data_IF_271551627022
#
_entry.id   IF_271551627022
#
_cell.length_a   1.000
_cell.length_b   1.000
_cell.length_c   1.000
_cell.angle_alpha   90.00
_cell.angle_beta   90.00
_cell.angle_gamma   90.00
#
_symmetry.space_group_name_H-M   'P 1'
#
loop_
_entity.id
_entity.type
_entity.pdbx_description
1 polymer ?
#
# COMPACT_ATOMS: atom_id res chain seq x y z
N UNK A 1 -14.35 -34.12 -23.62
CA UNK A 1 -15.20 -33.09 -24.55
C UNK A 1 -16.98 -34.22 -24.77
N UNK A 2 -17.66 -34.54 -23.14
CA UNK A 2 -19.19 -34.90 -23.41
C UNK A 2 -19.54 -34.86 -21.97
N UNK A 3 -19.63 -33.35 -21.85
CA UNK A 3 -20.81 -33.02 -20.11
C UNK A 3 -21.60 -32.29 -20.82
N UNK A 4 -21.51 -32.07 -21.92
CA UNK A 4 -22.87 -30.61 -22.54
C UNK A 4 -23.76 -31.31 -22.69
N UNK A 5 -24.35 -32.87 -22.87
CA UNK A 5 -25.16 -33.31 -23.44
C UNK A 5 -26.74 -33.82 -22.79
N UNK A 6 -26.16 -33.68 -21.53
CA UNK A 6 -27.12 -34.36 -20.21
C UNK A 6 -28.04 -32.96 -19.84
N UNK A 7 -27.79 -31.27 -19.90
CA UNK A 7 -28.55 -30.05 -19.28
C UNK A 7 -29.47 -30.06 -20.43
N UNK A 8 -29.60 -30.43 -21.89
CA UNK A 8 -30.41 -30.07 -23.02
C UNK A 8 -31.98 -31.11 -22.89
N UNK A 9 -31.79 -31.90 -21.87
CA UNK A 9 -32.71 -33.20 -22.07
C UNK A 9 -33.90 -32.77 -21.04
N UNK A 10 -33.83 -31.73 -20.23
CA UNK A 10 -34.65 -31.38 -19.02
C UNK A 10 -35.39 -30.58 -19.34
N UNK A 11 -35.59 -29.57 -21.34
CA UNK A 11 -36.38 -28.81 -21.29
C UNK A 11 -37.12 -28.78 -22.54
N UNK A 12 -37.56 -30.55 -22.54
CA UNK A 12 -37.88 -31.14 -23.69
C UNK A 12 -39.49 -31.07 -23.03
N UNK A 13 -40.53 -30.23 -23.18
CA UNK A 13 -41.47 -30.62 -23.14
C UNK A 13 -42.22 -31.78 -24.25
N UNK A 14 -42.52 -32.07 -24.53
CA UNK A 14 -43.45 -33.44 -25.18
C UNK A 14 -43.48 -33.10 -26.54
N UNK A 15 -43.17 -33.41 -27.50
CA UNK A 15 -43.06 -32.69 -29.30
C UNK A 15 -42.80 -31.95 -29.74
N UNK A 16 -41.44 -31.08 -29.21
CA UNK A 16 -40.65 -30.24 -30.28
C UNK A 16 -39.53 -31.39 -30.62
N UNK A 17 -39.08 -31.13 -31.98
CA UNK A 17 -38.15 -31.60 -32.45
C UNK A 17 -36.92 -31.22 -32.26
N UNK A 18 -35.84 -31.87 -32.20
CA UNK A 18 -34.28 -31.80 -31.69
C UNK A 18 -33.93 -30.26 -32.41
N UNK A 19 -34.43 -30.10 -34.22
CA UNK A 19 -34.37 -28.90 -34.80
C UNK A 19 -34.77 -27.91 -34.39
N UNK A 20 -36.34 -27.53 -33.94
CA UNK A 20 -37.13 -26.71 -33.47
C UNK A 20 -36.53 -26.10 -32.18
N UNK A 21 -35.70 -27.08 -30.91
CA UNK A 21 -34.80 -26.60 -30.32
C UNK A 21 -33.91 -26.12 -30.19
N UNK A 22 -33.39 -26.50 -31.14
CA UNK A 22 -32.01 -25.27 -31.58
C UNK A 22 -31.93 -24.03 -32.20
N UNK A 23 -33.34 -23.80 -33.03
CA UNK A 23 -33.90 -22.79 -33.24
C UNK A 23 -34.69 -22.02 -32.21
N UNK A 24 -34.88 -22.21 -31.15
CA UNK A 24 -35.72 -21.29 -30.14
C UNK A 24 -34.18 -20.85 -29.40
N UNK A 25 -33.32 -21.32 -28.89
CA UNK A 25 -32.00 -21.48 -28.57
C UNK A 25 -31.31 -19.96 -28.95
N UNK A 26 -31.15 -20.84 -30.43
CA UNK A 26 -30.39 -19.50 -31.13
C UNK A 26 -31.42 -18.40 -31.20
N UNK A 27 -32.32 -18.19 -31.24
CA UNK A 27 -33.42 -17.08 -31.24
C UNK A 27 -33.62 -16.53 -29.57
N UNK A 28 -33.20 -17.33 -28.20
CA UNK A 28 -33.21 -16.66 -27.02
C UNK A 28 -32.06 -15.72 -26.89
N UNK A 29 -30.53 -16.55 -27.58
CA UNK A 29 -29.39 -15.90 -27.78
C UNK A 29 -29.76 -14.38 -28.02
N UNK A 30 -30.24 -14.66 -29.66
CA UNK A 30 -30.32 -13.24 -29.94
C UNK A 30 -31.23 -12.33 -29.51
N UNK A 31 -31.58 -12.55 -29.02
CA UNK A 31 -32.61 -11.75 -28.08
C UNK A 31 -32.58 -10.65 -26.58
N UNK A 32 -31.59 -11.37 -26.37
CA UNK A 32 -30.62 -11.54 -24.92
C UNK A 32 -31.38 -12.16 -24.20
N UNK A 33 -32.65 -12.54 -23.79
CA UNK A 33 -33.19 -12.89 -22.59
C UNK A 33 -32.38 -14.03 -22.40
N UNK A 34 -32.68 -14.18 -20.46
CA UNK A 34 -32.22 -15.62 -20.05
C UNK A 34 -32.82 -16.46 -20.21
N UNK A 35 -32.44 -17.52 -20.62
CA UNK A 35 -33.10 -19.20 -20.64
C UNK A 35 -33.84 -19.62 -19.53
N UNK A 36 -35.02 -19.23 -19.45
CA UNK A 36 -35.24 -20.05 -17.88
C UNK A 36 -34.73 -21.02 -17.17
N UNK A 37 -34.30 -20.99 -16.22
CA UNK A 37 -33.45 -21.79 -15.80
C UNK A 37 -34.54 -23.03 -14.77
N UNK A 38 -33.94 -24.33 -15.31
CA UNK A 38 -34.89 -25.44 -14.57
C UNK A 38 -34.92 -25.56 -13.10
N UNK A 39 -35.80 -25.75 -12.71
CA UNK A 39 -35.96 -25.94 -11.07
C UNK A 39 -34.95 -26.83 -10.42
N UNK A 40 -33.85 -27.92 -11.10
CA UNK A 40 -33.02 -28.50 -10.99
C UNK A 40 -31.61 -27.80 -10.85
N UNK A 41 -31.85 -26.81 -10.95
CA UNK A 41 -30.27 -26.48 -11.69
C UNK A 41 -30.66 -24.87 -10.94
N UNK A 42 -31.90 -24.20 -10.05
CA UNK A 42 -32.19 -23.63 -9.06
C UNK A 42 -31.80 -23.54 -8.21
N UNK A 43 -32.30 -24.85 -7.72
CA UNK A 43 -31.82 -25.85 -6.35
C UNK A 43 -29.97 -25.89 -6.23
N UNK A 44 -29.16 -26.56 -7.38
CA UNK A 44 -28.03 -26.57 -7.33
C UNK A 44 -27.37 -25.30 -6.85
N UNK A 45 -27.42 -24.18 -8.12
CA UNK A 45 -27.37 -23.11 -7.54
C UNK A 45 -27.69 -22.49 -6.26
N UNK A 46 -28.56 -22.61 -5.71
CA UNK A 46 -28.79 -22.25 -4.16
C UNK A 46 -28.13 -22.98 -2.93
N UNK A 47 -27.75 -24.48 -3.52
CA UNK A 47 -26.90 -25.14 -2.83
C UNK A 47 -25.25 -24.82 -3.23
N UNK A 48 -24.84 -24.70 -4.03
CA UNK A 48 -23.91 -23.62 -4.12
C UNK A 48 -23.31 -22.45 -3.67
N UNK A 49 -24.42 -21.63 -3.80
CA UNK A 49 -24.29 -20.52 -2.83
C UNK A 49 -24.04 -20.54 -1.36
N UNK A 50 -25.09 -21.07 -0.43
CA UNK A 50 -25.53 -21.60 0.91
C UNK A 50 -24.12 -22.49 1.13
N UNK A 51 -23.61 -23.27 0.04
CA UNK A 51 -21.78 -23.77 0.15
C UNK A 51 -20.64 -22.35 0.73
N UNK A 52 -21.12 -22.22 -0.31
CA UNK A 52 -20.44 -20.40 -0.55
C UNK A 52 -19.84 -19.76 0.54
N UNK A 53 -21.63 -19.20 1.25
CA UNK A 53 -21.73 -18.79 1.87
C UNK A 53 -20.97 -19.29 3.53
N UNK A 54 -21.71 -20.58 3.84
CA UNK A 54 -20.91 -21.62 4.44
C UNK A 54 -19.02 -21.25 4.80
N UNK A 55 -19.02 -21.52 3.55
CA UNK A 55 -16.82 -21.33 3.94
C UNK A 55 -16.49 -19.85 4.27
N UNK A 56 -17.54 -19.06 3.66
CA UNK A 56 -17.21 -17.34 4.02
C UNK A 56 -17.31 -16.95 5.29
N UNK A 57 -18.41 -17.90 6.06
CA UNK A 57 -18.64 -17.71 7.34
C UNK A 57 -17.66 -17.21 8.21
N UNK A 58 -16.83 -18.40 8.43
CA UNK A 58 -15.51 -18.31 9.45
C UNK A 58 -15.08 -16.56 9.76
N UNK A 59 -14.49 -16.20 8.51
CA UNK A 59 -14.55 -15.09 8.16
C UNK A 59 -14.75 -13.79 8.30
N UNK A 60 -16.21 -14.04 7.51
CA UNK A 60 -17.09 -12.94 8.05
C UNK A 60 -17.57 -12.89 9.46
N UNK A 61 -17.70 -13.84 10.40
CA UNK A 61 -17.49 -13.64 11.62
C UNK A 61 -16.51 -13.09 12.50
N UNK A 62 -15.07 -13.19 11.97
CA UNK A 62 -13.63 -12.58 12.43
C UNK A 62 -13.37 -11.14 12.00
N UNK A 63 -13.93 -11.07 10.63
CA UNK A 63 -13.73 -9.81 10.36
C UNK A 63 -14.88 -8.31 10.69
N UNK A 64 -16.15 -9.22 11.00
CA UNK A 64 -17.37 -8.21 11.54
C UNK A 64 -16.81 -7.91 12.78
N UNK A 65 -16.62 -9.62 13.92
CA UNK A 65 -16.51 -9.17 15.17
C UNK A 65 -14.84 -8.54 15.60
N UNK A 66 -13.50 -8.86 14.71
CA UNK A 66 -12.58 -8.25 15.51
C UNK A 66 -11.83 -6.88 14.39
N UNK A 67 -12.69 -7.11 13.54
CA UNK A 67 -12.04 -5.93 12.62
C UNK A 67 -13.06 -4.70 12.84
N UNK A 68 -14.12 -4.99 12.30
CA UNK A 68 -14.86 -4.01 11.88
C UNK A 68 -15.78 -3.36 13.43
N UNK A 69 -16.20 -4.19 14.01
CA UNK A 69 -16.46 -4.32 15.53
C UNK A 69 -16.02 -2.99 16.15
N UNK A 70 -14.43 -3.13 16.64
CA UNK A 70 -13.32 -2.70 17.52
C UNK A 70 -13.62 -1.15 16.41
N UNK A 71 -13.58 -1.27 14.99
CA UNK A 71 -12.98 0.02 13.86
C UNK A 71 -14.90 0.74 14.30
N UNK A 72 -16.10 0.72 14.29
CA UNK A 72 -17.02 1.40 14.41
C UNK A 72 -16.81 2.05 15.57
N UNK A 73 -16.97 1.09 16.98
CA UNK A 73 -16.65 1.73 18.30
C UNK A 73 -15.78 2.42 18.54
N UNK A 74 -14.41 2.97 17.68
CA UNK A 74 -13.26 3.70 17.55
C UNK A 74 -13.73 5.34 16.91
N UNK A 75 -14.97 4.41 15.76
CA UNK A 75 -15.50 5.79 15.16
C UNK A 75 -16.16 6.12 16.31
N UNK A 76 -17.11 5.92 17.23
CA UNK A 76 -17.91 6.12 18.21
C UNK A 76 -17.31 7.18 19.16
N UNK A 77 -16.21 6.50 19.53
CA UNK A 77 -14.95 7.26 20.72
C UNK A 77 -14.25 8.55 20.06
N UNK A 78 -14.67 8.42 18.86
CA UNK A 78 -13.82 9.85 17.99
C UNK A 78 -14.49 11.24 18.52
N UNK A 79 -15.87 10.97 18.51
CA UNK A 79 -16.96 12.22 19.17
C UNK A 79 -16.87 11.84 20.58
N UNK A 80 -15.90 11.55 21.54
CA UNK A 80 -16.53 11.23 22.70
C UNK A 80 -14.83 11.99 23.64
N UNK A 81 -15.15 12.53 24.80
CA UNK A 81 -14.17 12.56 25.52
C UNK A 81 -13.92 11.29 26.53
N UNK A 82 -12.95 10.74 26.47
CA UNK A 82 -12.77 9.33 26.78
C UNK A 82 -11.03 9.17 26.89
N UNK A 83 -11.45 8.52 28.24
CA UNK A 83 -9.78 8.09 29.01
C UNK A 83 -9.24 7.03 29.78
N UNK A 84 -9.90 5.57 29.44
CA UNK A 84 -10.54 4.87 30.38
C UNK A 84 -10.62 4.27 31.49
N UNK A 85 -10.80 5.54 32.27
CA UNK A 85 -10.95 5.92 33.86
C UNK A 85 -12.49 5.92 33.59
N UNK A 86 -12.87 6.28 32.88
CA UNK A 86 -14.33 6.97 32.79
C UNK A 86 -15.42 6.68 31.83
N UNK A 87 -16.04 6.75 31.97
CA UNK A 87 -17.44 6.51 30.67
C UNK A 87 -16.89 7.02 29.28
N UNK A 88 -17.59 7.22 28.13
CA UNK A 88 -17.16 8.12 27.37
C UNK A 88 -18.79 9.01 27.55
N UNK A 89 -17.61 10.23 27.38
CA UNK A 89 -18.96 11.79 27.46
C UNK A 89 -18.84 11.94 26.10
N UNK A 90 -20.17 11.92 25.59
CA UNK A 90 -20.35 12.90 24.16
C UNK A 90 -20.31 14.08 23.81
N UNK A 91 -18.82 14.47 23.08
CA UNK A 91 -18.56 15.86 22.82
C UNK A 91 -18.77 16.39 21.45
N UNK A 92 -18.91 15.57 20.24
CA UNK A 92 -19.31 16.22 19.25
C UNK A 92 -18.39 16.28 18.32
N UNK A 93 -18.11 17.46 17.93
CA UNK A 93 -16.52 17.73 17.36
C UNK A 93 -15.71 17.98 17.36
N UNK A 94 -15.92 18.33 18.96
CA UNK A 94 -14.55 18.89 19.84
C UNK A 94 -13.30 18.28 19.72
N UNK A 95 -13.33 17.26 19.91
CA UNK A 95 -11.65 16.56 19.27
C UNK A 95 -10.98 17.13 17.85
N UNK A 96 -12.04 17.30 17.02
CA UNK A 96 -11.70 17.90 15.59
C UNK A 96 -11.00 19.16 15.67
N UNK A 97 -12.01 19.99 16.41
CA UNK A 97 -11.75 21.15 16.64
C UNK A 97 -10.78 21.85 17.18
N UNK A 98 -10.16 21.40 18.48
CA UNK A 98 -9.03 20.97 18.87
C UNK A 98 -7.64 20.78 17.89
N UNK A 99 -7.74 19.80 17.51
CA UNK A 99 -7.01 19.23 16.65
C UNK A 99 -6.16 19.76 15.43
N UNK A 100 -7.36 20.79 15.33
CA UNK A 100 -7.14 21.70 14.19
C UNK A 100 -6.56 23.36 14.46
N UNK A 101 -6.94 23.34 15.69
CA UNK A 101 -7.12 24.99 16.38
C UNK A 101 -6.16 25.07 17.46
N UNK A 102 -6.10 24.24 17.93
CA UNK A 102 -5.07 24.76 19.39
C UNK A 102 -4.08 23.70 19.68
N UNK A 103 -3.95 22.29 19.38
CA UNK A 103 -2.71 21.45 18.62
C UNK A 103 -1.94 21.31 18.11
N UNK A 104 -0.58 22.77 18.29
CA UNK A 104 0.10 22.81 17.24
C UNK A 104 1.15 21.25 17.27
N UNK A 105 0.97 20.30 17.90
CA UNK A 105 2.22 19.00 17.63
C UNK A 105 1.16 18.59 17.04
N UNK A 106 0.03 18.64 16.95
CA UNK A 106 -0.67 17.69 16.11
C UNK A 106 -0.29 18.43 14.41
N UNK A 107 -0.34 19.63 14.16
CA UNK A 107 0.40 20.09 12.90
C UNK A 107 1.42 20.12 12.50
N UNK A 108 2.41 19.90 13.10
CA UNK A 108 3.60 19.47 13.49
C UNK A 108 3.89 17.88 13.15
N UNK A 109 3.06 17.37 13.44
CA UNK A 109 3.49 15.75 13.04
C UNK A 109 2.41 15.71 12.19
N UNK A 110 1.58 16.21 11.20
CA UNK A 110 1.12 16.38 9.82
C UNK A 110 2.18 16.53 8.90
N UNK A 111 2.70 18.14 9.23
CA UNK A 111 3.28 18.43 8.55
C UNK A 111 5.08 17.52 8.16
N UNK A 112 5.81 16.81 9.64
CA UNK A 112 6.46 16.00 8.97
C UNK A 112 6.22 14.78 8.86
N UNK A 113 5.43 14.00 8.54
CA UNK A 113 4.70 13.21 7.96
C UNK A 113 4.83 13.51 6.51
N UNK A 114 4.04 14.25 6.19
CA UNK A 114 4.11 14.99 4.77
C UNK A 114 5.17 14.58 3.77
N UNK A 115 6.31 15.66 4.68
CA UNK A 115 7.33 16.04 4.45
C UNK A 115 8.16 14.46 3.94
N UNK A 116 7.71 13.21 4.95
CA UNK A 116 8.64 12.37 5.00
C UNK A 116 8.09 11.18 3.90
N UNK A 117 6.87 11.49 3.61
CA UNK A 117 5.99 11.01 2.35
C UNK A 117 6.06 11.45 1.10
N UNK A 118 6.37 12.84 1.01
CA UNK A 118 6.43 13.07 -0.37
C UNK A 118 7.87 13.07 -1.24
N UNK A 119 9.08 12.87 -0.06
CA UNK A 119 10.29 13.19 -0.03
C UNK A 119 10.53 11.33 -0.06
N UNK A 120 10.61 11.11 0.38
CA UNK A 120 11.02 9.71 1.23
C UNK A 120 10.50 8.60 0.30
N UNK A 121 8.76 8.63 -0.18
CA UNK A 121 8.37 7.62 -1.32
C UNK A 121 9.13 7.81 -2.00
N UNK A 122 9.29 9.17 -3.48
CA UNK A 122 9.61 9.04 -4.44
C UNK A 122 11.01 8.52 -4.68
N UNK A 123 12.03 9.13 -3.51
CA UNK A 123 13.45 8.08 -3.21
C UNK A 123 13.38 7.05 -3.61
N UNK A 124 12.48 6.59 -2.54
CA UNK A 124 12.81 4.89 -2.05
C UNK A 124 12.04 4.12 -3.78
N UNK A 125 11.59 4.65 -4.19
CA UNK A 125 10.84 4.11 -5.32
C UNK A 125 11.97 4.56 -6.42
N UNK A 126 12.61 5.90 -6.91
CA UNK A 126 13.52 5.72 -7.83
C UNK A 126 15.30 4.62 -7.48
N UNK A 127 15.27 4.51 -5.62
CA UNK A 127 16.57 3.54 -6.11
C UNK A 127 15.95 2.51 -6.33
N UNK A 128 14.55 2.12 -5.82
CA UNK A 128 13.86 0.53 -6.04
C UNK A 128 14.10 0.48 -7.69
N UNK A 129 13.55 1.32 -8.53
CA UNK A 129 13.46 1.33 -9.96
C UNK A 129 15.43 0.88 -10.56
N UNK A 130 15.84 1.84 -10.22
CA UNK A 130 17.52 2.32 -10.53
C UNK A 130 17.95 0.97 -10.46
N UNK A 131 17.55 -0.20 -9.12
CA UNK A 131 18.72 -1.22 -8.85
C UNK A 131 18.32 -2.06 -9.93
N UNK A 132 16.59 -2.36 -9.83
CA UNK A 132 15.43 -3.45 -11.01
C UNK A 132 16.23 -3.15 -12.53
N UNK A 133 16.53 -2.03 -12.89
CA UNK A 133 17.43 -1.78 -14.13
C UNK A 133 18.66 -2.43 -14.00
N UNK A 134 18.92 -2.11 -13.18
CA UNK A 134 20.70 -3.07 -12.96
C UNK A 134 21.04 -4.41 -12.87
N UNK A 135 19.69 -4.94 -12.45
CA UNK A 135 19.41 -6.74 -12.20
C UNK A 135 18.69 -6.94 -13.20
N UNK A 136 18.04 -6.23 -14.47
CA UNK A 136 17.43 -6.47 -15.27
C UNK A 136 18.63 -6.40 -16.70
N UNK A 137 19.59 -6.27 -16.64
CA UNK A 137 20.81 -6.63 -17.74
C UNK A 137 21.56 -7.83 -17.32
N UNK A 138 21.27 -8.58 -16.06
CA UNK A 138 22.60 -9.45 -15.65
C UNK A 138 21.40 -10.86 -15.19
N UNK A 139 21.88 -11.85 -16.70
CA UNK A 139 21.62 -13.21 -16.83
C UNK A 139 22.30 -13.83 -15.64
N UNK A 140 23.45 -13.72 -15.47
CA UNK A 140 24.50 -14.72 -14.05
C UNK A 140 24.28 -13.97 -12.59
N UNK A 141 24.03 -14.50 -12.37
CA UNK A 141 24.26 -14.31 -11.03
C UNK A 141 23.07 -13.47 -10.22
N UNK A 142 22.11 -12.85 -11.21
CA UNK A 142 20.80 -11.89 -10.47
C UNK A 142 20.05 -12.78 -9.17
N UNK A 143 20.16 -14.18 -9.01
CA UNK A 143 19.33 -14.83 -7.61
C UNK A 143 19.94 -14.63 -6.51
N UNK A 144 21.43 -14.61 -6.33
CA UNK A 144 22.09 -13.76 -5.50
C UNK A 144 21.62 -12.50 -5.19
N UNK A 145 22.16 -11.30 -5.96
CA UNK A 145 21.74 -9.88 -5.80
C UNK A 145 20.20 -9.85 -5.42
N UNK A 146 19.52 -10.24 -6.11
CA UNK A 146 17.91 -10.16 -5.83
C UNK A 146 17.58 -10.64 -4.15
N UNK A 147 18.07 -11.86 -3.80
CA UNK A 147 18.29 -12.18 -2.22
C UNK A 147 18.35 -10.94 -1.61
N UNK A 148 20.45 -10.55 -1.76
CA UNK A 148 20.96 -9.11 -0.92
C UNK A 148 20.10 -8.42 -0.93
N UNK A 149 19.48 -7.47 -1.92
CA UNK A 149 18.87 -6.66 -1.86
C UNK A 149 17.19 -6.94 -1.50
N UNK A 150 17.00 -7.76 -1.65
CA UNK A 150 15.11 -7.55 -1.05
C UNK A 150 16.05 -8.24 0.74
N UNK A 151 16.86 -8.80 1.16
CA UNK A 151 17.13 -9.34 2.56
C UNK A 151 16.62 -7.81 3.48
N UNK A 152 17.07 -6.86 3.31
CA UNK A 152 16.86 -5.39 4.04
C UNK A 152 15.35 -5.54 4.35
N UNK A 153 14.54 -5.60 3.36
CA UNK A 153 12.92 -5.12 3.23
C UNK A 153 12.12 -6.24 3.87
N UNK A 154 12.92 -7.89 4.13
CA UNK A 154 12.34 -8.51 5.35
C UNK A 154 12.36 -7.94 6.43
N UNK A 155 13.77 -7.61 6.68
CA UNK A 155 14.38 -7.46 8.20
C UNK A 155 13.65 -5.98 8.51
N UNK A 156 13.94 -5.11 7.61
CA UNK A 156 13.61 -3.68 8.35
C UNK A 156 12.49 -3.13 8.66
N UNK A 157 11.09 -3.59 8.79
CA UNK A 157 10.03 -3.59 9.58
C UNK A 157 10.03 -3.99 11.27
N UNK A 158 11.95 -4.49 11.31
CA UNK A 158 12.19 -4.64 13.05
C UNK A 158 12.35 -4.02 13.86
N UNK A 159 12.11 -3.85 15.13
CA UNK A 159 12.40 -3.21 15.88
C UNK A 159 14.19 -3.46 16.48
N UNK A 160 14.57 -4.65 16.02
CA UNK A 160 16.56 -4.59 16.25
C UNK A 160 17.14 -3.79 14.85
N UNK A 161 16.64 -3.57 13.63
CA UNK A 161 16.90 -2.85 12.40
C UNK A 161 17.09 -1.32 12.71
N UNK A 162 15.98 -1.10 13.74
CA UNK A 162 15.88 0.39 14.21
C UNK A 162 16.74 0.56 15.34
N UNK A 163 17.03 -0.25 16.00
CA UNK A 163 17.83 0.33 17.52
C UNK A 163 19.28 -0.24 17.10
N UNK A 164 19.89 -1.07 15.87
CA UNK A 164 20.92 -0.90 15.57
C UNK A 164 20.99 0.22 14.31
N UNK A 165 20.27 1.20 13.80
CA UNK A 165 19.96 2.45 13.09
C UNK A 165 20.67 3.36 13.57
N UNK A 166 20.16 3.49 15.07
CA UNK A 166 19.54 4.64 15.64
C UNK A 166 21.32 4.71 16.18
N UNK A 167 21.76 3.40 16.96
CA UNK A 167 23.46 3.53 17.15
C UNK A 167 24.43 3.58 16.19
N UNK A 168 24.04 3.19 14.81
CA UNK A 168 25.06 3.88 13.91
C UNK A 168 25.02 5.02 13.75
N UNK A 169 24.18 6.29 13.67
CA UNK A 169 23.79 7.54 13.30
C UNK A 169 23.87 8.19 14.72
N UNK A 170 23.89 7.86 16.09
CA UNK A 170 24.30 8.92 16.98
C UNK A 170 25.18 8.99 17.08
N UNK A 171 25.86 10.34 18.04
CA UNK A 171 26.61 11.28 18.24
C UNK A 171 28.23 10.34 18.68
N UNK A 172 29.08 9.78 17.95
CA UNK A 172 30.33 9.13 18.17
C UNK A 172 30.02 8.07 17.92
N UNK A 173 28.83 7.20 16.87
CA UNK A 173 28.26 6.06 16.12
C UNK A 173 29.32 5.88 15.10
N UNK A 174 29.26 4.70 14.69
CA UNK A 174 30.26 4.53 13.56
C UNK A 174 29.87 5.18 12.10
N UNK A 175 28.65 6.04 12.04
CA UNK A 175 28.88 6.70 10.84
C UNK A 175 29.49 8.05 11.13
N UNK A 176 29.48 8.97 12.13
CA UNK A 176 29.64 9.66 12.58
C UNK A 176 30.80 9.90 12.78
N UNK A 177 31.99 9.00 13.47
CA UNK A 177 33.60 8.41 13.53
C UNK A 177 33.95 8.63 11.99
N UNK A 178 33.16 7.53 11.14
CA UNK A 178 33.67 7.65 9.52
C UNK A 178 33.49 8.92 8.76
N UNK A 179 32.33 10.01 9.12
CA UNK A 179 32.76 11.24 8.36
C UNK A 179 33.69 12.25 8.81
N UNK A 180 34.04 12.19 10.46
CA UNK A 180 34.99 12.68 11.21
C UNK A 180 36.19 12.58 10.58
N UNK A 181 36.43 11.41 10.25
CA UNK A 181 38.09 10.92 9.16
C UNK A 181 38.09 11.73 8.38
N UNK A 182 36.71 12.07 7.05
CA UNK A 182 37.31 12.93 6.42
C UNK A 182 36.68 14.56 6.76
N UNK A 183 37.13 15.30 8.44
CA UNK A 183 37.10 16.61 8.45
C UNK A 183 35.52 16.85 9.04
N UNK A 184 34.57 15.92 8.71
CA UNK A 184 33.07 16.49 8.70
C UNK A 184 32.75 15.83 9.72
N UNK A 185 32.08 17.10 11.04
CA UNK A 185 31.79 17.11 12.12
C UNK A 185 29.79 17.39 12.15
N UNK A 186 29.29 16.08 12.22
CA UNK A 186 28.18 16.51 12.03
C UNK A 186 26.84 16.40 13.93
N UNK A 187 28.24 16.32 14.76
CA UNK A 187 27.46 16.03 16.07
C UNK A 187 26.41 15.11 16.28
N UNK A 188 26.12 13.51 15.10
CA UNK A 188 25.53 12.43 15.35
C UNK A 188 24.22 13.18 14.60
N UNK A 189 23.69 12.16 14.19
CA UNK A 189 21.90 12.40 13.35
C UNK A 189 20.82 12.73 14.21
N UNK A 190 21.01 11.51 14.89
CA UNK A 190 19.70 11.31 15.73
C UNK A 190 19.28 12.55 16.88
N UNK A 191 20.08 13.28 17.33
CA UNK A 191 19.93 14.56 17.71
C UNK A 191 19.69 15.70 17.26
N UNK A 192 20.37 15.36 15.79
CA UNK A 192 20.25 17.09 15.23
C UNK A 192 18.76 17.21 14.38
N UNK A 193 18.31 18.41 14.04
CA UNK A 193 16.84 18.54 13.96
C UNK A 193 16.95 18.71 12.58
N UNK A 194 18.31 18.96 11.86
CA UNK A 194 18.11 19.07 10.15
C UNK A 194 18.55 17.77 9.52
N UNK A 195 19.29 16.81 10.51
CA UNK A 195 19.56 15.40 9.53
C UNK A 195 18.74 14.06 9.73
N UNK A 196 17.36 13.89 10.97
CA UNK A 196 17.07 13.46 11.76
C UNK A 196 16.06 12.74 10.83
N UNK A 197 15.60 13.69 9.99
CA UNK A 197 14.33 13.34 8.71
C UNK A 197 15.34 12.91 7.45
N UNK A 198 16.50 12.96 7.07
CA UNK A 198 17.29 12.51 6.38
C UNK A 198 17.70 11.40 6.54
N UNK A 199 18.09 11.07 7.55
CA UNK A 199 18.05 9.49 7.93
C UNK A 199 16.94 8.56 8.00
N UNK A 200 15.98 9.20 8.69
CA UNK A 200 14.84 8.43 8.51
C UNK A 200 14.19 7.67 6.97
N UNK A 201 14.66 8.67 6.16
CA UNK A 201 14.61 8.89 4.47
C UNK A 201 15.43 7.49 4.38
N UNK A 202 16.72 7.88 4.86
CA UNK A 202 18.13 6.93 4.56
C UNK A 202 17.54 5.32 5.04
N UNK A 203 16.82 5.04 6.23
CA UNK A 203 16.46 4.16 6.58
C UNK A 203 15.61 3.59 5.44
N UNK A 204 14.31 4.33 5.35
CA UNK A 204 13.48 3.58 4.45
C UNK A 204 13.87 3.45 2.79
N UNK A 205 14.81 4.14 2.31
CA UNK A 205 15.41 3.85 0.76
C UNK A 205 16.02 2.70 1.25
N UNK A 206 17.05 2.28 2.27
CA UNK A 206 17.82 0.89 2.76
C UNK A 206 16.84 -0.10 2.23
N UNK A 207 14.92 0.03 2.68
CA UNK A 207 14.38 -1.07 2.57
C UNK A 207 13.67 -1.14 0.82
N UNK A 208 14.75 -0.64 -0.13
CA UNK A 208 13.77 -0.58 -1.09
C UNK A 208 13.58 -2.03 -1.91
N UNK A 209 13.78 -3.42 -0.94
CA UNK A 209 13.94 -4.19 -2.25
C UNK A 209 12.68 -4.93 -2.47
N UNK A 210 11.63 -4.62 -1.48
CA UNK A 210 10.01 -5.25 -2.03
C UNK A 210 9.38 -4.29 -3.32
N UNK A 211 9.75 -3.10 -3.26
CA UNK A 211 9.29 -2.39 -4.32
C UNK A 211 10.57 -2.45 -6.00
N UNK A 212 11.62 -2.92 -5.52
CA UNK A 212 12.60 -3.29 -6.88
C UNK A 212 12.49 -5.03 -7.22
N UNK A 213 11.73 -5.72 -6.48
CA UNK A 213 11.57 -6.93 -7.07
C UNK A 213 10.08 -6.99 -7.90
N UNK A 214 9.09 -6.24 -7.48
CA UNK A 214 7.66 -5.78 -8.11
C UNK A 214 8.31 -4.85 -9.61
N UNK A 215 9.14 -4.23 -9.50
CA UNK A 215 9.73 -3.47 -10.61
C UNK A 215 10.37 -4.29 -11.29
N UNK A 216 11.39 -5.02 -10.78
CA UNK A 216 11.71 -6.10 -11.35
C UNK A 216 11.18 -6.88 -12.51
N UNK A 217 9.74 -7.58 -12.05
CA UNK A 217 8.95 -8.21 -12.54
C UNK A 217 8.01 -7.56 -13.74
N UNK A 218 7.76 -6.64 -13.61
CA UNK A 218 7.43 -5.42 -14.81
C UNK A 218 8.45 -5.42 -15.82
N UNK A 219 9.90 -4.76 -15.39
CA UNK A 219 10.51 -5.06 -16.55
C UNK A 219 10.76 -6.38 -17.38
N UNK A 220 10.57 -7.11 -16.75
CA UNK A 220 10.19 -8.69 -17.81
C UNK A 220 9.45 -9.01 -18.49
N UNK A 221 8.29 -7.83 -18.24
CA UNK A 221 7.41 -8.17 -18.89
C UNK A 221 7.50 -7.46 -20.12
N UNK A 222 8.41 -6.64 -20.09
CA UNK A 222 8.36 -5.50 -21.69
C UNK A 222 8.74 -6.54 -22.88
N UNK A 223 7.80 -6.11 -23.87
CA UNK A 223 8.94 -7.39 -25.00
C UNK A 223 9.96 -6.27 -25.70
N UNK A 224 10.88 -7.58 -25.71
CA UNK A 224 12.23 -6.62 -26.58
C UNK A 224 11.86 -6.13 -27.57
N UNK A 225 10.91 -6.05 -28.65
CA UNK A 225 10.89 -5.92 -29.82
C UNK A 225 10.60 -4.29 -30.02
N UNK A 226 9.96 -4.12 -28.19
CA UNK A 226 10.14 -2.39 -28.48
C UNK A 226 11.34 -1.87 -28.14
N UNK A 227 12.25 -2.16 -27.40
CA UNK A 227 13.27 -1.94 -27.53
C UNK A 227 14.53 -1.76 -28.81
N UNK A 228 14.38 -2.78 -29.71
CA UNK A 228 14.64 -2.94 -30.90
C UNK A 228 13.75 -2.13 -31.97
N UNK A 229 13.25 -1.69 -31.80
CA UNK A 229 12.25 -0.66 -32.69
C UNK A 229 12.74 0.69 -32.51
N UNK A 230 12.36 0.97 -31.34
CA UNK A 230 13.22 2.12 -30.90
C UNK A 230 14.68 2.40 -30.88
N UNK A 231 15.38 1.15 -31.22
CA UNK A 231 16.93 1.47 -31.44
C UNK A 231 16.77 1.93 -33.01
N UNK A 232 15.92 1.06 -34.06
CA UNK A 232 15.96 1.44 -35.35
C UNK A 232 15.44 2.74 -35.73
N UNK A 233 15.15 3.10 -34.85
CA UNK A 233 14.47 5.13 -34.70
C UNK A 233 15.91 5.46 -34.36
N UNK A 234 16.87 5.18 -33.80
CA UNK A 234 18.18 6.02 -33.39
C UNK A 234 17.97 6.60 -31.88
N UNK A 235 16.71 5.78 -31.27
CA UNK A 235 16.54 6.15 -29.53
C UNK A 235 17.69 5.65 -29.19
N UNK A 236 18.75 6.71 -27.85
CA UNK A 236 19.66 6.04 -27.14
C UNK A 236 18.99 5.74 -25.83
N UNK A 237 20.03 5.15 -24.93
CA UNK A 237 19.53 4.66 -23.65
C UNK A 237 18.34 5.56 -22.77
N UNK A 238 18.49 6.52 -22.53
CA UNK A 238 17.75 7.66 -22.15
C UNK A 238 16.28 7.84 -22.39
N UNK A 239 16.13 7.96 -23.96
CA UNK A 239 15.27 8.09 -25.13
C UNK A 239 14.59 6.44 -24.44
N UNK A 240 14.90 5.43 -24.99
CA UNK A 240 14.12 4.11 -24.26
C UNK A 240 13.86 4.24 -22.99
N UNK A 241 14.57 4.30 -22.16
CA UNK A 241 13.79 4.37 -20.94
C UNK A 241 12.80 5.83 -20.78
N UNK A 242 12.60 6.66 -21.54
CA UNK A 242 11.65 7.80 -21.32
C UNK A 242 10.09 7.14 -22.01
N UNK A 243 10.53 6.78 -23.54
CA UNK A 243 9.65 6.25 -24.11
C UNK A 243 9.31 4.85 -24.27
N UNK A 244 9.86 4.20 -24.02
CA UNK A 244 9.54 2.09 -23.81
C UNK A 244 9.61 2.22 -22.21
N UNK A 245 10.54 2.40 -21.92
CA UNK A 245 10.73 2.08 -19.93
C UNK A 245 9.13 2.62 -19.20
N UNK A 246 9.39 3.55 -19.00
CA UNK A 246 8.52 4.22 -17.84
C UNK A 246 6.92 4.05 -18.79
N UNK A 247 6.81 3.83 -20.02
CA UNK A 247 5.55 4.12 -19.96
C UNK A 247 4.80 2.97 -19.94
N UNK A 248 5.89 1.97 -20.14
CA UNK A 248 5.12 0.20 -20.05
C UNK A 248 5.47 -0.31 -18.73
N UNK A 249 6.05 0.57 -17.76
CA UNK A 249 5.92 0.14 -16.37
C UNK A 249 4.70 0.86 -15.61
N UNK A 250 4.09 1.92 -16.01
CA UNK A 250 3.44 2.71 -15.47
C UNK A 250 2.28 2.44 -14.12
N UNK A 251 1.68 0.98 -14.77
CA UNK A 251 0.54 0.10 -13.88
C UNK A 251 1.77 -0.07 -12.82
N UNK A 252 2.81 -0.68 -12.93
CA UNK A 252 3.43 -1.40 -11.66
C UNK A 252 4.14 -0.01 -10.96
N UNK A 253 4.16 0.75 -11.85
CA UNK A 253 4.86 2.66 -11.15
C UNK A 253 3.83 2.86 -9.93
N UNK A 254 2.44 2.63 -10.59
CA UNK A 254 1.58 3.57 -9.96
C UNK A 254 0.77 2.27 -8.68
N UNK A 255 1.04 0.93 -8.84
CA UNK A 255 0.95 0.23 -7.94
C UNK A 255 2.23 0.20 -6.43
N UNK A 256 3.38 0.61 -7.08
CA UNK A 256 4.04 0.68 -5.63
C UNK A 256 3.76 1.96 -5.05
N UNK A 257 3.55 3.35 -5.77
CA UNK A 257 3.08 4.14 -5.13
C UNK A 257 2.32 4.36 -4.14
N UNK A 258 1.06 3.59 -4.56
CA UNK A 258 -0.01 3.47 -4.00
C UNK A 258 0.19 2.63 -2.17
N UNK A 259 0.93 1.50 -2.88
CA UNK A 259 1.66 0.96 -1.35
C UNK A 259 2.68 1.16 -0.22
N UNK A 260 3.41 2.36 -1.73
CA UNK A 260 4.73 2.77 -0.75
C UNK A 260 4.21 3.77 0.29
N UNK A 261 3.43 4.72 -0.54
CA UNK A 261 2.97 5.70 0.35
C UNK A 261 1.98 5.59 1.21
N UNK A 262 1.02 4.67 1.37
CA UNK A 262 0.35 3.84 2.59
C UNK A 262 1.00 3.56 4.09
N UNK A 263 1.97 2.90 3.30
CA UNK A 263 3.49 2.51 4.28
C UNK A 263 3.74 3.48 5.33
N UNK A 264 4.25 4.44 4.32
CA UNK A 264 5.30 5.81 4.91
C UNK A 264 4.17 6.30 5.61
N UNK A 265 2.68 6.55 5.15
CA UNK A 265 1.93 7.41 6.05
C UNK A 265 1.74 6.53 7.48
N UNK A 266 1.98 5.04 7.67
CA UNK A 266 2.27 4.71 8.92
C UNK A 266 3.53 4.04 9.76
N UNK A 267 3.91 5.03 9.33
CA UNK A 267 5.72 4.93 10.12
C UNK A 267 5.55 5.05 11.34
N UNK A 268 5.78 3.95 12.21
CA UNK A 268 5.49 4.08 13.43
C UNK A 268 6.41 3.24 14.19
N UNK A 269 7.16 2.33 14.15
CA UNK A 269 8.46 1.58 15.05
C UNK A 269 9.67 2.37 15.02
N UNK A 270 9.68 2.54 13.84
CA UNK A 270 11.21 3.16 13.52
C UNK A 270 11.26 4.43 14.15
N UNK A 271 10.59 5.15 14.02
CA UNK A 271 10.36 6.52 14.56
C UNK A 271 10.04 6.38 16.22
N UNK A 272 9.27 5.34 16.81
CA UNK A 272 9.74 4.95 18.44
C UNK A 272 10.85 5.01 18.98
N UNK A 273 11.15 4.17 18.12
CA UNK A 273 13.01 3.66 18.64
C UNK A 273 14.10 4.38 18.23
N UNK A 274 13.72 5.32 17.51
CA UNK A 274 14.70 6.40 16.67
C UNK A 274 14.81 7.52 18.22
N UNK A 275 14.17 7.63 18.37
CA UNK A 275 13.40 8.87 19.16
C UNK A 275 13.29 8.26 20.89
N UNK A 276 13.24 7.04 21.21
CA UNK A 276 12.72 6.71 22.42
C UNK A 276 11.32 7.03 23.05
N UNK A 277 10.24 7.35 22.08
CA UNK A 277 9.13 7.60 21.91
C UNK A 277 8.99 8.89 21.92
N UNK A 278 10.13 10.07 22.38
CA UNK A 278 9.97 11.26 22.89
C UNK A 278 9.19 11.92 21.81
N UNK A 279 9.55 11.42 20.29
CA UNK A 279 9.56 12.36 19.01
C UNK A 279 10.62 13.51 18.54
N UNK A 280 11.60 13.51 19.63
CA UNK A 280 12.73 14.41 19.49
C UNK A 280 13.59 14.48 17.90
N UNK A 281 14.74 14.73 18.02
CA UNK A 281 14.71 16.36 18.33
C UNK A 281 13.84 16.74 18.06
N UNK A 282 13.38 18.33 19.05
CA UNK A 282 12.61 19.28 18.52
C UNK A 282 11.28 19.09 17.76
N UNK A 283 10.44 18.23 18.10
CA UNK A 283 9.06 17.09 17.69
C UNK A 283 9.78 16.44 16.11
N UNK A 284 11.10 16.46 15.53
CA UNK A 284 11.12 16.36 14.07
C UNK A 284 11.06 14.62 13.96
N UNK A 285 10.71 13.65 14.97
CA UNK A 285 10.35 12.72 15.00
C UNK A 285 8.82 11.98 15.40
N UNK A 286 8.54 12.93 15.85
CA UNK A 286 7.21 12.80 16.19
C UNK A 286 6.01 12.75 15.05
N UNK A 287 6.73 11.91 14.16
CA UNK A 287 5.32 11.31 13.39
C UNK A 287 4.09 11.62 13.87
N UNK A 288 2.84 11.21 12.72
CA UNK A 288 1.80 11.39 13.35
C UNK A 288 0.81 9.79 13.80
N UNK A 289 1.30 8.77 13.12
CA UNK A 289 1.24 7.58 14.15
C UNK A 289 2.15 8.14 15.38
N UNK A 290 3.36 7.75 15.40
CA UNK A 290 3.67 8.25 17.38
C UNK A 290 3.31 8.79 17.95
N UNK A 291 2.78 10.01 17.32
CA UNK A 291 2.00 11.14 18.16
C UNK A 291 0.98 10.74 18.69
N UNK A 292 -0.32 10.23 17.67
CA UNK A 292 -1.34 9.28 17.99
C UNK A 292 -1.08 8.27 19.18
N UNK A 293 -0.22 7.43 19.00
CA UNK A 293 -0.01 6.87 20.30
C UNK A 293 -0.01 7.40 21.34
N UNK A 294 0.93 8.47 21.74
CA UNK A 294 1.76 9.22 22.27
C UNK A 294 -0.10 9.26 22.94
N UNK A 295 -0.79 10.43 22.53
CA UNK A 295 -2.24 11.09 22.90
C UNK A 295 -2.98 10.05 23.34
N UNK A 296 -3.28 8.86 22.51
CA UNK A 296 -3.60 7.47 22.92
C UNK A 296 -3.40 6.85 24.52
N UNK A 297 -1.85 6.23 24.29
CA UNK A 297 -1.83 5.17 25.13
C UNK A 297 -0.70 6.11 26.38
N UNK A 298 0.04 6.77 26.33
CA UNK A 298 0.56 7.31 26.84
C UNK A 298 -0.29 8.95 27.91
N UNK A 299 -0.86 9.77 26.70
CA UNK A 299 -1.91 10.87 27.59
C UNK A 299 -2.99 9.90 28.15
N UNK A 300 -3.03 8.81 27.72
CA UNK A 300 -4.81 8.37 28.29
C UNK A 300 -5.78 9.21 27.42
N UNK A 301 -5.63 9.37 26.07
CA UNK A 301 -6.87 10.43 25.81
C UNK A 301 -7.11 9.85 24.45
N UNK A 302 -8.20 8.69 24.80
CA UNK A 302 -8.32 7.61 23.48
C UNK A 302 -9.94 8.15 23.03
N UNK A 303 -10.66 9.39 23.50
CA UNK A 303 -11.36 9.94 22.17
C UNK A 303 -11.01 10.62 21.18
N UNK A 304 -9.35 11.52 21.74
CA UNK A 304 -8.55 12.11 20.52
C UNK A 304 -8.14 11.28 19.99
N UNK A 305 -7.44 10.28 19.78
CA UNK A 305 -6.54 8.90 19.47
C UNK A 305 -7.44 8.71 18.32
N UNK A 306 -8.96 8.44 18.45
CA UNK A 306 -9.54 7.81 17.57
C UNK A 306 -9.95 8.91 16.90
N UNK A 307 -9.97 9.93 16.65
CA UNK A 307 -10.69 11.10 16.13
C UNK A 307 -9.28 11.23 15.21
N UNK A 308 -7.90 11.16 15.52
CA UNK A 308 -6.78 11.36 14.77
C UNK A 308 -6.66 10.17 14.12
N UNK A 309 -7.03 8.82 14.52
CA UNK A 309 -6.99 7.34 13.17
C UNK A 309 -7.52 7.78 12.80
N UNK A 310 -9.16 8.33 12.48
CA UNK A 310 -10.13 8.72 11.80
C UNK A 310 -9.75 9.56 10.81
N UNK A 311 -9.28 10.29 11.33
CA UNK A 311 -8.54 11.49 10.14
C UNK A 311 -7.57 10.78 9.06
N UNK A 312 -6.56 10.26 9.90
CA UNK A 312 -5.33 9.38 9.01
C UNK A 312 -6.10 8.51 8.07
N UNK A 313 -7.63 7.79 8.63
CA UNK A 313 -7.97 7.09 7.47
C UNK A 313 -8.31 7.56 6.61
N UNK A 314 -9.26 8.47 6.55
CA UNK A 314 -9.50 9.56 5.42
C UNK A 314 -8.74 10.48 4.58
N UNK A 315 -7.36 10.47 5.47
CA UNK A 315 -6.87 11.54 4.50
C UNK A 315 -5.83 10.34 3.61
N UNK A 316 -6.09 8.99 3.75
CA UNK A 316 -5.28 8.15 3.08
C UNK A 316 -6.21 7.62 2.27
N UNK A 317 -7.29 7.66 2.24
CA UNK A 317 -8.53 7.31 1.17
C UNK A 317 -8.22 8.18 0.04
N UNK A 318 -8.65 9.53 0.69
CA UNK A 318 -8.57 10.52 -0.05
C UNK A 318 -7.30 10.66 -1.15
N UNK A 319 -6.21 10.68 -0.55
CA UNK A 319 -4.90 10.64 -1.01
C UNK A 319 -5.16 9.14 -2.36
N UNK A 320 -5.31 7.88 -1.96
CA UNK A 320 -5.56 7.19 -2.71
C UNK A 320 -6.63 7.35 -3.67
N UNK A 321 -7.88 7.78 -3.70
CA UNK A 321 -8.91 8.09 -4.54
C UNK A 321 -7.85 9.30 -5.73
N UNK A 322 -7.31 10.30 -5.11
CA UNK A 322 -6.50 10.94 -6.39
C UNK A 322 -5.39 10.38 -7.11
N UNK A 323 -5.14 9.61 -6.54
CA UNK A 323 -3.75 8.86 -7.62
C UNK A 323 -4.81 7.47 -8.39
N UNK A 324 -6.05 6.96 -7.86
CA UNK A 324 -6.48 6.34 -8.88
C UNK A 324 -6.97 7.47 -9.92
N UNK A 325 -7.84 8.11 -9.75
CA UNK A 325 -8.44 9.68 -10.76
C UNK A 325 -7.28 10.03 -11.86
N UNK A 326 -5.83 10.15 -11.11
CA UNK A 326 -4.69 10.79 -12.20
C UNK A 326 -4.25 9.53 -12.45
N UNK A 327 -4.32 8.38 -12.38
CA UNK A 327 -3.72 7.38 -12.95
C UNK A 327 -4.41 7.22 -14.41
N UNK A 328 -5.34 7.17 -14.61
CA UNK A 328 -6.06 7.22 -16.09
C UNK A 328 -5.35 8.04 -17.27
N UNK A 329 -4.58 9.25 -16.61
CA UNK A 329 -4.35 10.13 -17.48
C UNK A 329 -2.96 9.50 -18.06
N UNK A 330 -1.97 8.95 -17.44
CA UNK A 330 -0.29 8.05 -17.29
C UNK A 330 -0.05 6.82 -17.04
N UNK A 331 -1.26 5.74 -16.71
CA UNK A 331 -1.54 4.75 -16.87
C UNK A 331 -1.59 4.16 -17.91
N UNK A 332 -0.39 3.53 -18.23
CA UNK A 332 -0.76 2.29 -19.26
C UNK A 332 -1.33 0.30 -19.08
N UNK A 333 -2.49 0.48 -19.48
CA UNK A 333 -2.72 -1.34 -19.08
C UNK A 333 -2.12 -1.73 -20.40
N UNK A 334 -1.98 -2.79 -20.62
CA UNK A 334 -1.41 -3.66 -22.08
C UNK A 334 -3.06 -4.36 -21.73
N UNK A 335 -3.92 -4.40 -23.28
CA UNK A 335 -5.00 -4.66 -23.38
C UNK A 335 -5.93 -3.39 -23.70
N UNK A 336 -5.46 -2.20 -23.24
CA UNK A 336 -6.55 -0.85 -23.48
C UNK A 336 -6.04 -0.66 -24.75
N UNK A 337 -6.95 -1.41 -25.93
CA UNK A 337 -7.30 -0.68 -27.38
C UNK A 337 -7.86 0.50 -27.64
N UNK A 338 -6.91 1.77 -26.92
CA UNK A 338 -7.62 3.43 -26.84
C UNK A 338 -6.81 4.53 -27.93
#
# INVERSE_FOLDING_TARGET
MSTTTSSTKSIVTAGKSSRDIRRELKALEKSGRKVPSSPARRQRERREQVAGYGFLLPWLIGFLGLTLGPMLYSLYLAFTKYNLFKDPEWVGLDNFVRMFTEDPNYIQSVQITLVYVLVGTPIKLAAALGVAMLLNYRDKGSGFFRSSFYAPSLIGASVSVAIVWRAMFSTDGPVDSTLQVFGIDLGGWVGNVALVIPMMILLAVWQFGAPMVIFLAGLKQIPQELYEAAEVDGAGPFRKFKSVTIPMLSSVIFFNLLLETVHAFQVFASAYIISNGSGGPAGMTNFYTLYLYKRGFADLQMGYASAMAWVLVIAVAILAFILFKTSKGWVHYAGDNR
#
